data_IF_562588922602
#
_entry.id   IF_562588922602
#
_cell.length_a   1.000
_cell.length_b   1.000
_cell.length_c   1.000
_cell.angle_alpha   90.00
_cell.angle_beta   90.00
_cell.angle_gamma   90.00
#
_symmetry.space_group_name_H-M   'P 1'
#
loop_
_entity.id
_entity.type
_entity.pdbx_description
1 polymer ?
#
# COMPACT_ATOMS: atom_id res chain seq x y z
N UNK A 1 21.69 0.74 -0.60
CA UNK A 1 22.25 0.70 -1.97
C UNK A 1 21.18 -0.90 -2.62
N UNK A 2 21.06 -0.55 -3.79
CA UNK A 2 19.68 -1.46 -4.41
C UNK A 2 20.99 -2.50 -5.18
N UNK A 3 20.81 -3.87 -4.69
CA UNK A 3 21.56 -4.42 -5.38
C UNK A 3 21.64 -4.66 -7.12
N UNK A 4 20.44 -4.50 -7.63
CA UNK A 4 20.59 -4.54 -8.79
C UNK A 4 20.56 -2.61 -9.24
N UNK A 5 21.67 -2.49 -10.26
CA UNK A 5 21.57 -1.28 -10.92
C UNK A 5 20.30 -0.91 -12.52
N UNK A 6 20.42 -1.93 -13.13
CA UNK A 6 20.22 -1.68 -14.32
C UNK A 6 18.72 -3.29 -14.24
N UNK A 7 17.62 -2.36 -14.21
CA UNK A 7 16.07 -3.15 -14.53
C UNK A 7 15.70 -3.33 -15.18
N UNK A 8 16.01 -4.53 -16.10
CA UNK A 8 14.61 -4.52 -17.63
C UNK A 8 13.24 -4.63 -17.17
N UNK A 9 12.56 -2.96 -17.00
CA UNK A 9 10.79 -3.53 -16.88
C UNK A 9 9.76 -4.85 -17.21
N UNK A 10 10.31 -4.67 -18.49
CA UNK A 10 9.02 -5.06 -19.14
C UNK A 10 9.24 -6.81 -18.93
N UNK A 11 10.86 -7.45 -18.54
CA UNK A 11 10.99 -8.67 -17.78
C UNK A 11 10.55 -9.02 -16.73
N UNK A 12 11.25 -7.48 -15.62
CA UNK A 12 9.97 -8.11 -13.98
C UNK A 12 8.64 -7.95 -14.56
N UNK A 13 7.68 -7.43 -15.11
CA UNK A 13 6.16 -7.27 -15.27
C UNK A 13 6.48 -8.89 -15.74
N UNK A 14 7.02 -9.58 -17.12
CA UNK A 14 6.18 -10.51 -17.52
C UNK A 14 6.54 -11.17 -16.20
N UNK A 15 7.74 -11.47 -15.35
CA UNK A 15 7.36 -12.38 -14.27
C UNK A 15 6.96 -12.38 -13.49
N UNK A 16 6.21 -10.93 -13.02
CA UNK A 16 5.17 -10.82 -12.03
C UNK A 16 5.91 -10.12 -10.72
N UNK A 17 7.38 -9.35 -11.12
CA UNK A 17 7.95 -8.95 -9.93
C UNK A 17 7.37 -7.15 -9.95
N UNK A 18 6.71 -7.08 -10.95
CA UNK A 18 6.08 -5.78 -10.69
C UNK A 18 4.89 -5.21 -9.61
N UNK A 19 4.87 -4.61 -8.83
CA UNK A 19 3.98 -3.96 -8.35
C UNK A 19 2.42 -3.63 -9.27
N UNK A 20 1.47 -3.63 -9.02
CA UNK A 20 0.43 -3.13 -9.49
C UNK A 20 0.31 -1.26 -9.55
N UNK A 21 0.24 -1.01 -10.42
CA UNK A 21 -0.24 0.38 -10.66
C UNK A 21 -1.63 0.77 -10.15
N UNK A 22 -1.35 1.85 -9.32
CA UNK A 22 -2.60 2.58 -8.68
C UNK A 22 -3.79 2.39 -9.48
N UNK A 23 -3.42 2.67 -10.81
CA UNK A 23 -4.77 2.31 -11.82
C UNK A 23 -5.07 0.89 -12.12
N UNK A 24 -4.10 -0.23 -12.00
CA UNK A 24 -4.29 -1.73 -12.28
C UNK A 24 -5.38 -2.14 -10.75
N UNK A 25 -4.71 -1.62 -9.26
CA UNK A 25 -5.21 -1.71 -7.94
C UNK A 25 -6.50 -1.18 -8.34
N UNK A 26 -7.20 -0.16 -8.78
CA UNK A 26 -8.33 0.31 -8.72
C UNK A 26 -9.49 -0.61 -9.77
N UNK A 27 -8.85 -1.55 -10.98
CA UNK A 27 -9.50 -1.91 -11.88
C UNK A 27 -9.79 -3.28 -10.87
N UNK A 28 -8.41 -4.35 -9.96
CA UNK A 28 -8.99 -5.19 -9.17
C UNK A 28 -9.95 -5.05 -7.90
N UNK A 29 -9.76 -3.61 -7.33
CA UNK A 29 -10.83 -3.47 -6.69
C UNK A 29 -12.28 -3.49 -7.06
N UNK A 30 -12.70 -3.08 -8.00
CA UNK A 30 -14.14 -2.96 -9.02
C UNK A 30 -14.03 -4.26 -9.65
N UNK A 31 -13.32 -5.07 -9.82
CA UNK A 31 -13.40 -6.59 -10.17
C UNK A 31 -13.54 -7.60 -9.05
N UNK A 32 -13.41 -7.11 -8.11
CA UNK A 32 -13.56 -8.11 -6.43
C UNK A 32 -14.81 -7.77 -5.76
N UNK A 33 -15.74 -6.78 -6.34
CA UNK A 33 -16.91 -5.97 -5.88
C UNK A 33 -16.86 -4.98 -4.64
N UNK A 34 -15.66 -4.60 -4.51
CA UNK A 34 -15.12 -3.55 -3.59
C UNK A 34 -16.07 -2.84 -3.54
N UNK A 35 -17.03 -2.13 -2.38
CA UNK A 35 -17.68 -0.70 -2.39
C UNK A 35 -17.27 0.77 -2.69
N UNK A 36 -17.13 0.76 -3.62
CA UNK A 36 -16.36 2.72 -3.87
C UNK A 36 -16.51 3.48 -2.40
N UNK A 37 -17.28 3.01 -1.67
CA UNK A 37 -17.31 4.01 -0.04
C UNK A 37 -16.38 3.40 0.65
N UNK A 38 -15.71 2.54 0.18
CA UNK A 38 -15.04 1.79 1.63
C UNK A 38 -13.93 3.03 1.59
N UNK A 39 -13.52 3.03 3.07
CA UNK A 39 -12.39 3.69 3.48
C UNK A 39 -10.86 2.88 2.90
N UNK A 40 -10.17 3.11 2.02
CA UNK A 40 -9.04 2.93 1.87
C UNK A 40 -7.57 3.23 2.47
N UNK A 41 -6.99 2.20 3.49
CA UNK A 41 -5.97 3.23 3.89
C UNK A 41 -4.97 2.37 3.02
N UNK A 42 -3.92 3.40 2.21
CA UNK A 42 -3.28 3.45 1.28
C UNK A 42 -1.70 3.33 2.45
N UNK A 43 -0.68 1.81 2.79
CA UNK A 43 0.20 1.68 3.59
C UNK A 43 1.46 1.27 2.68
N UNK A 44 1.65 2.61 2.06
CA UNK A 44 3.01 3.10 1.08
C UNK A 44 3.78 4.46 1.41
N UNK A 45 5.02 4.55 1.14
CA UNK A 45 5.62 5.75 0.93
C UNK A 45 5.36 6.33 -0.20
N UNK A 46 6.26 7.48 -0.57
CA UNK A 46 5.97 8.11 -1.71
C UNK A 46 5.47 6.99 -3.02
N UNK A 47 4.79 7.58 -3.87
CA UNK A 47 4.10 6.69 -4.99
C UNK A 47 4.87 7.41 -5.75
N UNK A 48 5.29 6.99 -7.34
CA UNK A 48 6.36 7.22 -8.25
C UNK A 48 5.21 7.84 -9.06
N UNK A 49 5.45 8.97 -9.60
CA UNK A 49 4.79 10.33 -10.07
C UNK A 49 3.22 10.65 -9.42
N UNK A 50 3.26 10.42 -7.94
CA UNK A 50 2.57 11.76 -7.38
C UNK A 50 0.89 11.34 -7.44
N UNK A 51 0.39 12.59 -7.39
CA UNK A 51 -1.30 12.88 -7.21
C UNK A 51 -1.25 12.44 -9.08
N UNK A 52 -0.61 12.50 -9.80
CA UNK A 52 -1.30 12.35 -11.30
C UNK A 52 -1.44 10.89 -11.52
N UNK A 53 -0.18 9.91 -10.87
CA UNK A 53 -0.86 8.22 -10.74
C UNK A 53 -1.62 7.80 -10.38
N UNK A 54 -2.03 8.55 -8.70
CA UNK A 54 -2.89 7.94 -8.04
C UNK A 54 -4.22 8.88 -8.46
N UNK A 55 -4.62 9.56 -9.69
CA UNK A 55 -6.11 10.14 -9.50
C UNK A 55 -6.86 9.19 -10.05
N UNK A 56 -6.28 8.13 -10.79
CA UNK A 56 -7.45 7.39 -11.48
C UNK A 56 -8.10 6.16 -10.17
N UNK A 57 -7.11 5.90 -8.89
CA UNK A 57 -7.43 5.40 -7.98
C UNK A 57 -8.63 6.33 -6.86
N UNK A 58 -8.24 7.57 -7.36
CA UNK A 58 -9.07 8.23 -6.16
C UNK A 58 -9.94 8.65 -6.44
N UNK A 59 -10.12 8.65 -8.23
CA UNK A 59 -11.45 8.68 -9.02
C UNK A 59 -13.08 7.83 -8.69
N UNK A 60 -12.23 6.52 -8.43
CA UNK A 60 -12.82 5.60 -8.21
C UNK A 60 -13.02 4.81 -7.01
N UNK A 61 -12.20 5.45 -5.62
CA UNK A 61 -12.34 5.09 -4.47
C UNK A 61 -11.56 6.78 -3.47
N UNK A 62 -12.98 7.40 -3.49
CA UNK A 62 -12.49 8.94 -3.13
C UNK A 62 -11.95 8.92 -1.26
N UNK A 63 -12.48 7.76 -0.64
CA UNK A 63 -12.30 7.89 0.56
C UNK A 63 -11.01 7.09 1.14
N UNK A 64 -9.75 7.64 0.46
CA UNK A 64 -8.25 7.36 0.20
C UNK A 64 -7.65 7.81 1.86
N UNK A 65 -6.77 7.88 2.48
CA UNK A 65 -6.00 7.75 4.01
C UNK A 65 -5.32 7.25 3.83
N UNK A 66 -3.96 7.91 4.41
CA UNK A 66 -2.56 7.65 4.91
C UNK A 66 -2.26 7.61 6.48
N UNK A 67 -1.20 6.87 6.76
CA UNK A 67 -0.65 7.62 8.34
C UNK A 67 -0.50 9.20 8.38
N UNK A 68 -0.28 10.32 7.08
CA UNK A 68 0.07 11.73 7.20
C UNK A 68 -1.79 12.06 7.92
N UNK A 69 -2.36 11.09 7.16
CA UNK A 69 -4.15 12.16 7.29
C UNK A 69 -4.53 11.32 8.50
N UNK A 70 -4.20 10.34 8.82
CA UNK A 70 -5.42 9.54 10.07
C UNK A 70 -4.52 10.15 11.49
N UNK A 71 -3.14 10.24 12.01
CA UNK A 71 -2.99 10.82 12.92
C UNK A 71 -2.87 12.34 13.05
N UNK A 72 -3.04 12.96 14.12
CA UNK A 72 -2.90 14.35 14.21
C UNK A 72 -1.04 14.82 14.00
N UNK A 73 -1.05 15.36 13.52
CA UNK A 73 0.50 15.77 13.27
C UNK A 73 1.58 15.74 14.45
N UNK A 74 1.31 16.20 15.51
CA UNK A 74 2.14 16.13 17.12
C UNK A 74 2.27 14.67 17.33
N UNK A 75 1.33 13.70 16.85
CA UNK A 75 1.48 12.61 17.32
C UNK A 75 2.21 11.25 16.43
N UNK A 76 2.43 12.16 15.11
CA UNK A 76 2.99 11.91 13.96
C UNK A 76 4.28 11.69 14.14
N UNK A 77 5.08 12.97 14.69
CA UNK A 77 6.27 14.03 14.96
C UNK A 77 7.29 12.95 15.78
N UNK A 78 6.96 11.49 16.68
CA UNK A 78 7.43 10.78 17.35
C UNK A 78 8.22 9.73 16.59
N UNK A 79 7.55 9.23 15.17
CA UNK A 79 8.03 8.84 14.44
C UNK A 79 8.93 8.88 13.20
N UNK A 80 8.58 9.89 12.79
CA UNK A 80 8.95 10.81 11.65
C UNK A 80 10.72 10.60 11.98
N UNK A 81 11.44 10.27 10.90
CA UNK A 81 12.66 10.01 10.96
C UNK A 81 12.86 8.75 11.29
N UNK A 82 12.16 7.87 12.10
CA UNK A 82 12.43 6.55 11.83
C UNK A 82 11.51 5.49 11.09
N UNK A 83 11.84 5.49 9.90
CA UNK A 83 11.34 4.63 8.85
C UNK A 83 10.74 3.21 8.97
N UNK A 84 11.33 2.59 10.26
CA UNK A 84 10.90 1.08 11.04
C UNK A 84 9.76 1.11 11.41
N UNK A 85 9.81 2.23 12.60
CA UNK A 85 8.23 2.58 13.53
C UNK A 85 7.44 3.11 12.66
N UNK A 86 7.56 4.00 11.27
CA UNK A 86 6.49 4.45 10.32
C UNK A 86 5.92 3.50 9.33
N UNK A 87 6.64 2.46 8.94
CA UNK A 87 6.58 1.13 8.44
C UNK A 87 5.23 0.06 9.57
N UNK A 88 5.59 0.02 11.05
CA UNK A 88 4.98 -0.55 12.07
C UNK A 88 3.74 0.19 12.22
N UNK A 89 3.37 1.63 11.52
CA UNK A 89 2.50 1.59 12.12
C UNK A 89 1.38 1.42 10.50
N UNK A 90 2.03 1.09 9.51
CA UNK A 90 1.60 0.64 8.02
C UNK A 90 0.94 -0.72 8.29
N UNK A 91 1.95 -1.11 9.18
CA UNK A 91 1.50 -2.57 9.40
C UNK A 91 0.25 -2.87 10.70
N UNK A 92 0.56 -1.83 11.73
CA UNK A 92 -0.75 -2.39 12.74
C UNK A 92 -1.90 -2.02 11.58
N UNK A 93 -2.25 -0.94 11.16
CA UNK A 93 -3.42 -0.58 10.45
C UNK A 93 -3.83 -1.99 9.04
N UNK A 94 -2.83 -2.36 8.74
CA UNK A 94 -2.71 -3.18 7.20
C UNK A 94 -3.33 -4.96 8.27
N UNK A 95 -3.14 -4.97 9.44
CA UNK A 95 -3.47 -6.26 10.24
C UNK A 95 -4.73 -5.80 10.75
N UNK A 96 -5.54 -4.62 11.46
CA UNK A 96 -6.82 -4.24 11.92
C UNK A 96 -7.80 -4.21 10.20
N UNK A 97 -7.04 -4.04 9.56
CA UNK A 97 -8.59 -3.88 8.33
C UNK A 97 -9.10 -5.22 7.97
N UNK A 98 -10.65 -4.74 6.88
CA UNK A 98 -11.17 -5.66 7.20
C UNK A 98 -11.00 -6.48 6.03
N UNK A 99 -10.26 -5.77 5.24
CA UNK A 99 -9.86 -6.40 3.76
C UNK A 99 -8.10 -6.05 3.77
N UNK A 100 -7.30 -7.20 3.40
CA UNK A 100 -5.53 -6.17 3.15
C UNK A 100 -5.57 -6.80 1.66
N UNK A 101 -5.32 -6.38 0.65
CA UNK A 101 -4.61 -6.75 -0.45
C UNK A 101 -2.73 -6.02 -0.74
N UNK A 102 -2.01 -6.74 -0.54
CA UNK A 102 -0.99 -6.38 -1.10
C UNK A 102 -0.49 -6.27 -2.71
N UNK A 103 -0.01 -4.99 -2.98
CA UNK A 103 -0.04 -4.94 -4.83
C UNK A 103 1.71 -5.67 -5.39
N UNK A 104 2.23 -6.49 -4.44
CA UNK A 104 3.83 -6.99 -4.63
C UNK A 104 4.05 -7.72 -3.48
N UNK A 105 4.38 -8.92 -3.24
CA UNK A 105 4.97 -10.36 -2.80
C UNK A 105 6.41 -9.82 -1.70
N UNK A 106 6.33 -8.14 -1.58
CA UNK A 106 7.04 -7.72 -0.57
C UNK A 106 7.08 -8.45 1.28
N UNK A 107 8.30 -8.24 1.75
CA UNK A 107 8.70 -8.61 3.20
C UNK A 107 7.53 -8.19 3.82
N UNK A 108 6.52 -7.04 3.76
CA UNK A 108 5.71 -6.39 4.45
C UNK A 108 4.14 -7.85 4.05
N UNK A 109 3.92 -7.51 2.69
CA UNK A 109 2.89 -8.78 2.53
C UNK A 109 2.58 -9.96 3.41
N UNK A 110 4.28 -10.62 3.75
CA UNK A 110 4.35 -12.07 3.59
C UNK A 110 3.74 -11.95 5.18
N UNK A 111 4.43 -10.87 5.95
CA UNK A 111 4.04 -10.50 7.93
C UNK A 111 3.14 -10.57 7.88
N UNK A 112 1.94 -9.74 7.27
CA UNK A 112 0.88 -9.19 7.45
C UNK A 112 -0.20 -10.52 7.48
N UNK A 113 0.30 -11.35 6.12
CA UNK A 113 -0.79 -12.75 5.85
C UNK A 113 -0.35 -13.30 6.57
N UNK A 114 0.83 -13.99 7.39
CA UNK A 114 1.16 -14.51 8.31
C UNK A 114 0.60 -14.55 9.27
N UNK A 115 0.50 -13.09 9.86
CA UNK A 115 -0.42 -12.68 11.15
C UNK A 115 -1.91 -13.10 11.20
N UNK A 116 -2.20 -12.79 9.74
CA UNK A 116 -3.80 -12.11 10.19
C UNK A 116 -4.39 -13.95 10.14
N UNK A 117 -3.80 -14.86 9.41
CA UNK A 117 -3.42 -16.36 8.69
C UNK A 117 -3.75 -17.06 9.97
N UNK A 118 -2.52 -17.13 10.88
CA UNK A 118 -2.42 -18.05 12.54
C UNK A 118 -2.58 -17.45 13.38
N UNK A 119 -3.03 -15.86 13.69
CA UNK A 119 -3.79 -15.10 15.22
C UNK A 119 -5.26 -15.49 15.02
N UNK A 120 -5.53 -16.37 15.80
CA UNK A 120 -7.52 -15.77 16.22
C UNK A 120 -6.93 -15.96 17.57
#
# INVERSE_FOLDING_TARGET
WWKEKIINSDLKRKDGLCPLTPEETALTLRALDIDPNFQIYIAAGEIYGGERRMAGLADAYPKLVRKETLLNPEDLRFFQNHSSQMAALDYLVSLESDIFIPTYDGNMAKVVEGHRRYTF
#
